data_IF_647391605697
#
_entry.id   IF_647391605697
#
_cell.length_a   1.000
_cell.length_b   1.000
_cell.length_c   1.000
_cell.angle_alpha   90.00
_cell.angle_beta   90.00
_cell.angle_gamma   90.00
#
_symmetry.space_group_name_H-M   'P 1'
#
loop_
_entity.id
_entity.type
_entity.pdbx_description
1 polymer ?
#
# COMPACT_ATOMS: atom_id res chain seq x y z
N UNK A 1 10.14 -14.71 18.70
CA UNK A 1 9.56 -13.11 18.76
C UNK A 1 10.79 -12.28 18.08
N UNK A 2 11.74 -12.16 18.14
CA UNK A 2 13.04 -11.77 17.74
C UNK A 2 12.93 -12.00 15.82
N UNK A 3 12.65 -13.46 15.24
CA UNK A 3 12.55 -13.75 14.19
C UNK A 3 11.20 -13.26 13.32
N UNK A 4 10.00 -12.99 14.28
CA UNK A 4 9.28 -12.30 13.55
C UNK A 4 8.98 -10.79 13.24
N UNK A 5 10.13 -10.56 14.09
CA UNK A 5 10.01 -8.59 14.07
C UNK A 5 10.71 -8.53 13.15
N UNK A 6 12.28 -9.03 12.66
CA UNK A 6 13.24 -9.33 11.73
C UNK A 6 12.42 -9.26 10.55
N UNK A 7 11.19 -9.99 10.38
CA UNK A 7 10.60 -11.07 8.99
C UNK A 7 9.85 -9.55 8.78
N UNK A 8 9.42 -9.11 9.73
CA UNK A 8 8.65 -7.55 9.38
C UNK A 8 9.33 -6.70 8.88
N UNK A 9 10.21 -6.40 9.63
CA UNK A 9 11.41 -5.13 9.51
C UNK A 9 12.11 -5.54 7.81
N UNK A 10 12.21 -6.81 7.67
CA UNK A 10 12.98 -7.24 6.53
C UNK A 10 11.91 -6.94 5.28
N UNK A 11 10.52 -7.56 5.49
CA UNK A 11 9.85 -7.85 4.61
C UNK A 11 9.35 -5.66 4.03
N UNK A 12 9.44 -4.79 5.17
CA UNK A 12 9.09 -3.25 4.69
C UNK A 12 10.35 -2.67 4.26
N UNK A 13 11.06 -3.10 4.33
CA UNK A 13 12.56 -2.75 3.84
C UNK A 13 12.90 -2.95 2.52
N UNK A 14 12.30 -4.31 1.48
CA UNK A 14 12.00 -4.44 0.70
C UNK A 14 11.27 -4.06 -0.06
N UNK A 15 9.85 -4.05 0.35
CA UNK A 15 9.12 -2.81 -0.32
C UNK A 15 9.92 -1.40 -0.54
N UNK A 16 10.19 -0.82 0.70
CA UNK A 16 10.89 0.59 0.66
C UNK A 16 11.81 0.51 -0.66
N UNK A 17 13.23 -0.46 -0.09
CA UNK A 17 13.86 -0.58 -1.89
C UNK A 17 13.34 -0.50 -3.02
N UNK A 18 12.19 -1.19 -3.16
CA UNK A 18 11.33 -1.33 -4.71
C UNK A 18 11.00 0.17 -4.80
N UNK A 19 10.21 0.41 -3.97
CA UNK A 19 9.86 2.08 -4.35
C UNK A 19 10.94 2.90 -4.30
N UNK A 20 11.82 3.33 -4.03
CA UNK A 20 13.01 3.96 -4.06
C UNK A 20 13.60 3.88 -5.51
N UNK A 21 13.60 2.62 -5.74
CA UNK A 21 13.93 2.34 -6.89
C UNK A 21 13.23 2.57 -8.33
N UNK A 22 11.89 2.85 -7.94
CA UNK A 22 11.00 3.36 -9.19
C UNK A 22 11.06 4.90 -8.90
N UNK A 23 10.99 5.33 -7.58
CA UNK A 23 11.09 6.34 -7.93
C UNK A 23 12.43 7.16 -8.18
N UNK A 24 13.43 6.91 -8.35
CA UNK A 24 14.86 7.18 -8.99
C UNK A 24 14.87 7.31 -10.41
N UNK A 25 13.91 5.51 -10.69
CA UNK A 25 14.26 5.34 -12.21
C UNK A 25 13.36 6.30 -12.65
N UNK A 26 12.01 7.02 -11.88
CA UNK A 26 11.42 8.00 -12.47
C UNK A 26 11.82 9.17 -12.96
N UNK A 27 12.26 9.77 -11.69
CA UNK A 27 13.68 11.16 -11.69
C UNK A 27 14.80 11.44 -12.62
N UNK A 28 15.01 9.66 -13.00
CA UNK A 28 16.37 9.98 -14.49
C UNK A 28 16.12 9.46 -15.36
N UNK A 29 15.10 9.29 -15.50
CA UNK A 29 14.50 8.51 -16.82
C UNK A 29 13.39 9.69 -17.57
N UNK A 30 12.99 10.29 -16.75
CA UNK A 30 11.47 11.21 -17.25
C UNK A 30 10.56 9.66 -17.79
N UNK A 31 9.93 9.36 -16.60
CA UNK A 31 9.15 8.03 -16.71
C UNK A 31 7.94 8.05 -17.76
N UNK A 32 8.34 7.18 -19.53
CA UNK A 32 7.64 7.13 -20.08
C UNK A 32 6.86 6.36 -19.58
N UNK A 33 5.62 6.69 -19.03
CA UNK A 33 4.51 5.84 -18.84
C UNK A 33 3.43 5.21 -19.70
N UNK A 34 4.01 4.33 -20.28
CA UNK A 34 2.78 3.96 -20.80
C UNK A 34 1.53 3.38 -20.36
N UNK A 35 0.63 4.08 -20.24
CA UNK A 35 -0.57 3.75 -19.94
C UNK A 35 -1.67 3.91 -20.95
N UNK A 36 -2.50 2.11 -21.39
CA UNK A 36 -2.94 2.62 -22.49
C UNK A 36 -4.00 3.32 -22.83
N UNK A 37 -3.93 3.32 -24.14
CA UNK A 37 -4.36 4.54 -25.42
C UNK A 37 -4.06 5.58 -25.48
N UNK A 38 -3.11 6.45 -24.72
CA UNK A 38 -2.78 8.06 -24.64
C UNK A 38 -1.36 7.93 -24.98
N UNK A 39 -1.09 8.96 -26.01
CA UNK A 39 -0.03 9.33 -26.64
C UNK A 39 1.37 9.56 -25.44
N UNK A 40 2.44 9.76 -25.90
CA UNK A 40 3.51 10.04 -25.05
C UNK A 40 3.54 11.01 -24.40
N UNK A 41 3.52 10.86 -22.97
CA UNK A 41 3.22 11.78 -22.42
C UNK A 41 4.67 11.73 -21.47
N UNK A 42 5.47 12.37 -21.91
CA UNK A 42 6.93 12.75 -20.83
C UNK A 42 6.25 12.83 -19.69
N UNK A 43 6.68 12.62 -18.32
CA UNK A 43 5.71 12.88 -17.52
C UNK A 43 7.16 13.61 -16.77
N UNK A 44 7.53 14.71 -16.48
CA UNK A 44 8.15 15.21 -15.81
C UNK A 44 7.85 15.75 -14.56
N UNK A 45 8.26 14.55 -13.43
CA UNK A 45 8.14 14.54 -12.06
C UNK A 45 8.97 15.52 -11.21
N UNK A 46 8.40 16.98 -10.83
CA UNK A 46 8.92 17.28 -9.56
C UNK A 46 9.96 16.20 -8.62
N UNK A 47 10.77 16.72 -8.06
CA UNK A 47 11.43 16.32 -6.45
C UNK A 47 10.37 15.69 -5.34
N UNK A 48 9.62 16.79 -5.48
CA UNK A 48 8.58 16.89 -4.37
C UNK A 48 7.12 15.67 -4.38
N UNK A 49 7.42 16.19 -6.19
CA UNK A 49 6.59 14.85 -6.43
C UNK A 49 6.21 13.13 -6.13
N UNK A 50 7.98 12.92 -6.48
CA UNK A 50 8.59 11.95 -6.12
C UNK A 50 8.25 11.45 -4.35
N UNK A 51 8.75 12.12 -3.32
CA UNK A 51 8.34 12.34 -2.52
C UNK A 51 6.98 11.60 -1.98
N UNK A 52 5.85 12.62 -2.40
CA UNK A 52 4.76 12.26 -2.18
C UNK A 52 4.04 10.56 -2.58
N UNK A 53 4.80 10.15 -3.79
CA UNK A 53 4.45 8.67 -4.59
C UNK A 53 5.09 7.70 -3.33
N UNK A 54 5.93 8.20 -2.61
CA UNK A 54 6.85 7.22 -1.87
C UNK A 54 5.78 7.38 -0.30
N UNK A 55 5.21 8.32 -0.19
CA UNK A 55 4.84 8.09 1.53
C UNK A 55 2.95 7.33 1.12
N UNK A 56 2.81 7.35 0.05
CA UNK A 56 1.34 6.87 0.00
C UNK A 56 1.72 5.44 -0.43
N UNK A 57 2.49 5.05 -1.41
CA UNK A 57 3.45 4.12 -1.39
C UNK A 57 3.62 2.94 -0.06
N UNK A 58 4.55 3.42 0.86
CA UNK A 58 5.02 3.12 2.33
C UNK A 58 3.53 2.84 2.95
N UNK A 59 2.68 3.43 2.85
CA UNK A 59 1.10 3.25 3.74
C UNK A 59 0.42 2.44 3.29
N UNK A 60 0.39 1.86 1.94
CA UNK A 60 -0.31 0.90 1.57
C UNK A 60 0.47 0.04 1.96
N UNK A 61 1.80 0.17 1.17
CA UNK A 61 2.61 -1.34 2.06
C UNK A 61 2.21 -1.68 3.71
N UNK A 62 2.81 -0.80 4.29
CA UNK A 62 2.54 -0.95 6.20
C UNK A 62 0.92 -1.66 5.58
N UNK A 63 -0.08 -1.24 5.77
CA UNK A 63 -1.61 -1.73 5.72
C UNK A 63 -1.60 -3.32 5.34
N UNK A 64 -0.92 -3.63 3.67
CA UNK A 64 -0.75 -5.42 3.60
C UNK A 64 0.54 -6.02 3.75
N UNK A 65 1.39 -5.51 4.34
CA UNK A 65 1.80 -6.50 5.45
C UNK A 65 1.13 -6.60 6.86
N UNK A 66 0.70 -5.80 7.03
CA UNK A 66 -0.51 -5.66 8.66
C UNK A 66 -1.55 -6.48 8.39
N UNK A 67 -2.62 -6.45 7.07
CA UNK A 67 -2.99 -7.78 6.68
C UNK A 67 -2.32 -9.52 6.62
N UNK A 68 -1.20 -9.28 5.87
CA UNK A 68 -0.21 -10.47 5.70
C UNK A 68 -0.31 -11.11 7.09
N UNK A 69 0.26 -10.47 7.97
CA UNK A 69 1.41 -10.62 9.80
C UNK A 69 -0.37 -11.21 10.29
N UNK A 70 -1.59 -10.60 10.45
CA UNK A 70 -2.65 -11.04 10.73
C UNK A 70 -3.07 -12.70 9.96
N UNK A 71 -3.06 -12.33 8.89
CA UNK A 71 -3.37 -13.59 8.43
C UNK A 71 -2.32 -14.73 8.90
N UNK A 72 -1.28 -14.64 9.04
CA UNK A 72 0.01 -15.24 9.53
C UNK A 72 -0.41 -15.78 10.65
N UNK A 73 -1.11 -15.31 11.62
CA UNK A 73 -1.31 -15.21 13.02
C UNK A 73 -2.42 -16.27 13.02
N UNK A 74 -3.37 -16.59 12.10
CA UNK A 74 -4.74 -17.15 12.36
C UNK A 74 -4.68 -18.58 11.16
N UNK A 75 -4.11 -18.38 10.96
CA UNK A 75 -3.37 -19.30 9.47
C UNK A 75 -2.22 -20.83 10.62
N UNK A 76 -2.28 -21.88 10.33
CA UNK A 76 -1.53 -22.85 10.79
C UNK A 76 -0.03 -23.30 10.29
N UNK A 77 -0.18 -22.69 8.87
CA UNK A 77 0.82 -22.51 7.36
C UNK A 77 1.33 -21.42 7.10
N UNK A 78 2.19 -21.35 6.75
CA UNK A 78 2.30 -19.76 5.61
C UNK A 78 1.97 -19.90 4.22
N UNK A 79 1.97 -21.38 3.49
CA UNK A 79 0.89 -21.85 2.41
C UNK A 79 -0.51 -21.85 2.77
N UNK A 80 -0.67 -21.77 4.01
CA UNK A 80 -2.95 -21.32 4.89
C UNK A 80 -2.72 -20.02 4.18
N UNK A 81 -1.79 -19.57 5.32
CA UNK A 81 -1.66 -17.75 5.25
C UNK A 81 -1.63 -16.88 3.66
N UNK A 82 -0.96 -17.76 2.65
CA UNK A 82 -0.99 -16.80 1.59
C UNK A 82 -2.12 -17.00 0.87
N UNK A 83 -2.87 -18.25 1.26
CA UNK A 83 -4.27 -18.90 -0.26
C UNK A 83 -5.45 -18.14 0.83
N UNK A 84 -5.07 -17.69 2.40
CA UNK A 84 -6.28 -16.38 2.60
C UNK A 84 -6.11 -15.11 2.09
N UNK A 85 -4.40 -14.82 2.10
CA UNK A 85 -4.45 -13.44 1.23
C UNK A 85 -4.68 -12.97 0.14
N UNK A 86 -4.87 -13.80 -0.82
CA UNK A 86 -5.22 -14.12 -2.38
C UNK A 86 -6.79 -13.16 -2.13
N UNK A 87 -7.35 -14.06 -2.27
CA UNK A 87 -9.08 -13.21 -1.82
C UNK A 87 -9.26 -12.09 -1.23
N UNK A 88 -7.96 -12.10 0.16
CA UNK A 88 -8.82 -10.83 0.58
C UNK A 88 -7.70 -9.09 0.22
N UNK A 89 -6.82 -9.68 -1.09
CA UNK A 89 -5.92 -9.05 -1.68
C UNK A 89 -7.38 -8.61 -3.11
N UNK A 90 -7.89 -10.06 -3.93
CA UNK A 90 -8.51 -9.31 -4.79
C UNK A 90 -9.51 -8.40 -4.61
N UNK A 91 -10.12 -8.82 -3.21
CA UNK A 91 -11.12 -7.91 -2.58
C UNK A 91 -11.19 -6.36 -2.66
N UNK A 92 -9.61 -5.96 -2.66
CA UNK A 92 -9.10 -4.79 -2.36
C UNK A 92 -8.75 -4.07 -4.31
N UNK A 93 -8.31 -5.18 -5.21
CA UNK A 93 -7.49 -4.39 -5.81
C UNK A 93 -8.78 -4.36 -7.02
N UNK A 94 -9.37 -5.47 -7.00
CA UNK A 94 -10.71 -5.34 -8.33
C UNK A 94 -11.38 -4.72 -8.44
N UNK A 95 -11.95 -4.01 -7.01
CA UNK A 95 -12.68 -2.42 -6.85
C UNK A 95 -11.78 -1.57 -7.49
N UNK A 96 -10.55 -1.46 -7.35
CA UNK A 96 -9.45 -0.10 -7.21
C UNK A 96 -9.20 -0.45 -8.99
N UNK A 97 -9.12 -1.43 -9.72
CA UNK A 97 -8.78 -1.64 -11.19
C UNK A 97 -10.35 -1.34 -12.03
N UNK A 98 -11.41 -1.41 -11.53
CA UNK A 98 -12.68 -1.72 -12.31
C UNK A 98 -13.36 0.03 -11.50
N UNK A 99 -12.33 0.20 -10.67
CA UNK A 99 -12.35 2.30 -10.49
C UNK A 99 -12.04 2.93 -11.66
N UNK A 100 -11.08 2.35 -12.36
CA UNK A 100 -10.10 3.15 -13.48
C UNK A 100 -10.86 3.39 -14.92
N UNK A 101 -12.20 2.73 -14.68
CA UNK A 101 -12.72 3.11 -15.98
C UNK A 101 -14.06 3.46 -15.41
N UNK A 102 -14.36 3.96 -14.39
CA UNK A 102 -15.48 4.27 -13.97
C UNK A 102 -15.19 5.95 -13.49
N UNK A 103 -16.01 6.75 -15.04
CA UNK A 103 -15.22 8.71 -14.20
C UNK A 103 -16.37 8.93 -13.12
N UNK A 104 -15.41 9.91 -12.53
CA UNK A 104 -15.81 10.71 -10.89
C UNK A 104 -15.59 9.69 -10.05
N UNK A 105 -15.38 8.37 -10.04
CA UNK A 105 -14.86 8.33 -8.80
C UNK A 105 -13.20 8.54 -7.91
N UNK A 106 -12.62 8.99 -9.06
CA UNK A 106 -11.30 9.77 -8.43
C UNK A 106 -11.39 10.95 -7.66
N UNK A 107 -12.73 11.52 -8.31
CA UNK A 107 -13.11 12.85 -7.56
C UNK A 107 -13.81 12.84 -6.11
N UNK A 108 -14.82 11.53 -5.76
CA UNK A 108 -15.19 11.69 -5.16
C UNK A 108 -14.21 11.15 -3.93
N UNK A 109 -14.97 12.27 -2.83
CA UNK A 109 -14.04 11.93 -1.32
C UNK A 109 -14.22 10.51 -0.53
N UNK A 110 -15.41 9.88 -0.47
CA UNK A 110 -15.37 8.36 0.01
C UNK A 110 -14.71 7.34 -0.39
N UNK A 111 -14.25 7.50 -1.98
CA UNK A 111 -13.48 6.54 -2.61
C UNK A 111 -11.81 6.46 -1.87
N UNK A 112 -11.47 7.95 -1.47
CA UNK A 112 -10.31 7.70 -0.29
C UNK A 112 -10.24 7.39 0.69
N UNK A 113 -11.64 6.64 1.24
CA UNK A 113 -11.83 6.42 2.59
C UNK A 113 -10.81 4.82 2.47
N UNK A 114 -11.58 3.89 1.40
CA UNK A 114 -11.35 2.77 1.29
C UNK A 114 -9.59 2.54 0.79
N UNK A 115 -8.98 1.65 1.70
CA UNK A 115 -7.76 1.46 1.64
C UNK A 115 -7.32 0.36 0.17
N UNK A 116 -6.39 0.95 -0.40
CA UNK A 116 -5.81 0.16 -1.91
C UNK A 116 -6.79 1.13 -2.88
N UNK A 117 -8.52 1.62 -2.84
CA UNK A 117 -8.54 1.88 -3.90
C UNK A 117 -8.08 3.41 -3.60
N UNK A 118 -8.02 4.53 -2.51
CA UNK A 118 -7.00 5.25 -2.07
C UNK A 118 -6.03 5.45 -2.43
N UNK A 119 -5.09 4.66 -2.54
CA UNK A 119 -3.44 4.45 -2.98
C UNK A 119 -4.07 4.38 -4.39
N UNK A 120 -4.61 3.41 -5.73
CA UNK A 120 -4.26 3.62 -6.79
C UNK A 120 -5.01 5.16 -7.28
N UNK A 121 -6.26 5.44 -6.80
CA UNK A 121 -6.41 7.22 -6.87
C UNK A 121 -5.48 8.17 -6.79
N UNK A 122 -4.88 8.06 -5.52
CA UNK A 122 -3.25 8.99 -5.05
C UNK A 122 -2.44 8.80 -5.95
N UNK A 123 -1.61 7.57 -6.19
CA UNK A 123 -0.88 7.45 -7.20
C UNK A 123 -1.14 7.57 -8.81
N UNK A 124 -2.03 7.34 -9.12
CA UNK A 124 -2.36 7.85 -10.43
C UNK A 124 -2.35 9.69 -10.65
N UNK A 125 -3.18 10.29 -9.54
CA UNK A 125 -3.15 11.81 -9.56
C UNK A 125 -2.00 12.12 -9.66
N UNK A 126 -1.02 11.80 -8.65
CA UNK A 126 0.14 12.27 -8.31
C UNK A 126 1.15 11.91 -9.78
N UNK A 127 1.20 10.48 -10.22
CA UNK A 127 1.64 10.41 -11.80
C UNK A 127 1.16 11.19 -13.01
N UNK A 128 -0.06 11.72 -12.91
CA UNK A 128 -0.83 12.73 -13.86
C UNK A 128 -0.43 14.05 -13.43
N UNK A 129 -0.40 14.37 -12.26
CA UNK A 129 0.08 15.89 -12.24
C UNK A 129 -0.86 16.61 -11.75
N UNK A 130 -2.38 15.35 -11.69
CA UNK A 130 -3.45 16.53 -11.20
C UNK A 130 -3.81 15.42 -9.62
N UNK A 131 -3.10 16.13 -8.73
CA UNK A 131 -3.62 15.93 -7.38
C UNK A 131 -3.65 16.95 -6.36
N UNK A 132 -4.52 16.37 -5.45
CA UNK A 132 -4.87 17.79 -4.54
C UNK A 132 -4.50 17.12 -3.20
N UNK A 133 -4.19 18.26 -2.01
CA UNK A 133 -3.88 18.17 -0.90
C UNK A 133 -4.82 16.96 -0.26
N UNK A 134 -5.79 17.48 -0.58
CA UNK A 134 -6.99 17.12 0.66
C UNK A 134 -7.14 15.12 0.37
N UNK A 135 -7.26 14.77 -0.93
CA UNK A 135 -7.52 13.64 -1.35
C UNK A 135 -6.13 12.73 -0.85
N UNK A 136 -5.34 13.49 -1.04
CA UNK A 136 -3.49 12.73 -0.48
C UNK A 136 -3.78 12.57 0.95
N UNK A 137 -4.24 13.70 1.63
CA UNK A 137 -3.76 13.42 3.15
C UNK A 137 -5.24 12.36 3.67
N UNK A 138 -6.49 12.27 3.30
CA UNK A 138 -7.34 11.26 3.65
C UNK A 138 -6.82 10.02 2.80
N UNK A 139 -6.02 9.54 1.87
CA UNK A 139 -5.44 8.54 1.56
C UNK A 139 -4.61 7.81 2.39
N UNK A 140 -3.85 8.86 2.88
CA UNK A 140 -2.75 8.31 3.94
C UNK A 140 -3.22 8.33 5.33
N UNK A 141 -4.08 9.00 5.96
CA UNK A 141 -4.81 9.14 7.03
C UNK A 141 -5.75 7.81 7.15
N UNK A 142 -6.44 7.14 6.30
CA UNK A 142 -7.38 6.31 5.91
C UNK A 142 -6.86 5.28 6.03
N UNK A 143 -5.73 5.05 5.18
CA UNK A 143 -5.10 3.68 4.93
C UNK A 143 -4.31 3.39 6.80
N UNK A 144 -3.90 4.63 7.63
CA UNK A 144 -3.17 4.40 8.68
C UNK A 144 -4.17 3.84 9.57
N UNK A 145 -5.67 4.53 9.76
CA UNK A 145 -6.60 3.91 9.96
C UNK A 145 -6.69 2.92 10.22
N UNK A 146 -6.73 2.10 8.93
CA UNK A 146 -7.26 0.58 9.04
C UNK A 146 -5.81 0.17 9.36
N UNK A 147 -4.86 0.10 9.20
CA UNK A 147 -3.29 -0.22 9.58
C UNK A 147 -2.91 -0.88 10.94
N UNK A 148 -3.51 0.43 11.48
CA UNK A 148 -3.05 0.70 13.18
C UNK A 148 -3.95 -0.07 14.04
N UNK A 149 -5.13 -0.33 14.23
CA UNK A 149 -5.25 -1.63 14.64
C UNK A 149 -5.61 -3.03 14.25
N UNK A 150 -4.94 -3.22 13.40
CA UNK A 150 -4.25 -4.95 12.33
C UNK A 150 -2.88 -4.90 13.19
N UNK A 151 -2.34 -3.90 13.10
CA UNK A 151 -1.41 -4.23 14.03
C UNK A 151 -1.26 -4.25 15.41
N UNK A 152 -2.08 -3.67 16.04
CA UNK A 152 -2.09 -3.32 17.73
C UNK A 152 -2.89 -5.13 18.04
N UNK A 153 -3.73 -5.67 17.05
CA UNK A 153 -4.15 -6.87 17.13
C UNK A 153 -2.84 -7.77 17.02
N UNK A 154 -2.00 -7.63 15.91
CA UNK A 154 -1.09 -8.65 16.27
C UNK A 154 0.14 -8.40 17.02
N UNK A 155 0.25 -7.18 17.54
CA UNK A 155 1.22 -6.98 18.71
C UNK A 155 0.76 -7.78 20.25
N UNK A 156 -0.84 -7.82 19.93
CA UNK A 156 -1.09 -8.71 21.57
C UNK A 156 -1.26 -9.69 21.50
N UNK A 157 -1.95 -10.47 20.11
CA UNK A 157 -1.30 -11.98 19.73
C UNK A 157 0.22 -12.61 19.79
N UNK A 158 0.69 -11.50 19.15
CA UNK A 158 2.09 -12.25 19.55
C UNK A 158 3.00 -12.16 21.05
N UNK A 159 2.33 -10.86 21.49
CA UNK A 159 2.86 -10.83 23.37
C UNK A 159 2.31 -12.23 24.23
N UNK A 160 0.95 -12.47 23.68
CA UNK A 160 0.52 -14.32 24.24
C UNK A 160 1.40 -14.95 24.13
N UNK A 161 1.71 -15.41 22.65
CA UNK A 161 2.75 -16.70 22.37
C UNK A 161 3.53 -16.49 23.08
N UNK A 162 4.22 -15.16 23.65
CA UNK A 162 5.81 -15.19 24.02
C UNK A 162 5.52 -15.69 25.67
N UNK A 163 4.46 -15.47 26.10
CA UNK A 163 4.43 -15.81 27.51
C UNK A 163 4.13 -16.75 28.03
N UNK A 164 3.56 -18.08 26.94
CA UNK A 164 2.89 -19.28 26.85
C UNK A 164 4.44 -20.02 26.39
N UNK A 165 5.25 -19.61 26.06
CA UNK A 165 6.74 -20.38 25.87
C UNK A 165 7.16 -20.30 27.17
N UNK A 166 6.99 -19.48 27.78
CA UNK A 166 8.14 -19.08 29.38
C UNK A 166 7.47 -19.88 30.77
N UNK A 167 6.91 -20.29 30.89
CA UNK A 167 6.34 -21.81 31.90
C UNK A 167 6.23 -22.85 31.36
#
# INVERSE_FOLDING_TARGET
>A
AAGKFLAITVAGLGAVLVVIAVTLSTLRLGAVVRLGGLEQTVVTMSPGTGVLLLVVALALVAFLSAVELALSLLARSVREAQQYFTPVYMLFTLPAMAAQFLEGWARSPWTYLLPGLNTVFALRGLLLGEWRWDHLLLAVTSTAIYTMPILWFCARALGREALLYRS
#
